data_IF_614511003839
#
_entry.id   IF_614511003839
#
_cell.length_a   1.000
_cell.length_b   1.000
_cell.length_c   1.000
_cell.angle_alpha   90.00
_cell.angle_beta   90.00
_cell.angle_gamma   90.00
#
_symmetry.space_group_name_H-M   'P 1'
#
loop_
_entity.id
_entity.type
_entity.pdbx_description
1 polymer ?
#
# COMPACT_ATOMS: atom_id res chain seq x y z
N UNK A 1 -5.77 -0.90 -1.85
CA UNK A 1 -5.21 0.08 -1.25
C UNK A 1 -3.91 -0.80 -1.15
N UNK A 2 -3.20 -1.90 -0.46
CA UNK A 2 -1.56 -1.84 -0.48
C UNK A 2 -1.41 -1.90 -1.48
N UNK A 3 -1.61 -2.23 -2.65
CA UNK A 3 -1.29 -2.58 -4.20
C UNK A 3 -1.24 -0.77 -4.91
N UNK A 4 -2.11 -0.27 -5.10
CA UNK A 4 -2.33 1.17 -5.22
C UNK A 4 -1.33 2.05 -4.61
N UNK A 5 -1.59 2.12 -2.78
CA UNK A 5 -0.95 3.02 -2.28
C UNK A 5 0.04 2.83 -1.57
N UNK A 6 0.86 1.39 -1.19
CA UNK A 6 2.18 1.14 -0.81
C UNK A 6 2.29 1.48 0.91
N UNK A 7 1.15 1.55 1.26
CA UNK A 7 0.98 1.95 2.55
C UNK A 7 1.35 0.77 4.10
N UNK A 8 2.30 1.37 4.92
CA UNK A 8 2.67 -0.13 5.68
C UNK A 8 1.53 -0.26 5.91
N UNK A 9 1.80 -2.16 6.48
CA UNK A 9 0.70 -2.19 7.01
C UNK A 9 -0.17 -2.40 8.36
N UNK A 10 1.16 -1.62 9.16
CA UNK A 10 0.74 -0.81 10.46
C UNK A 10 -0.70 0.88 10.16
N UNK A 11 0.28 1.55 8.56
CA UNK A 11 -0.88 2.66 8.41
C UNK A 11 -2.08 1.63 8.28
N UNK A 12 -1.71 0.89 7.59
CA UNK A 12 -3.34 -0.03 6.54
C UNK A 12 -4.29 0.04 7.74
N UNK A 13 -4.02 -0.44 8.75
CA UNK A 13 -5.02 -1.26 10.12
C UNK A 13 -5.44 0.10 10.97
N UNK A 14 -4.78 1.52 10.30
CA UNK A 14 -5.33 2.42 11.37
C UNK A 14 -6.16 3.46 10.52
N UNK A 15 -6.42 3.15 8.98
CA UNK A 15 -6.91 3.82 8.10
C UNK A 15 -8.52 3.84 8.50
N UNK A 16 -9.61 4.64 9.06
CA UNK A 16 -10.37 4.80 8.88
C UNK A 16 -11.25 5.21 8.01
N UNK A 17 -13.13 5.09 7.78
CA UNK A 17 -13.20 5.29 6.41
C UNK A 17 -13.83 7.04 6.27
N UNK A 18 -13.35 7.63 7.45
CA UNK A 18 -13.64 9.73 6.89
C UNK A 18 -12.05 9.86 6.35
N UNK A 19 -11.36 9.03 6.03
CA UNK A 19 -9.84 9.36 4.98
C UNK A 19 -10.23 8.99 4.05
N UNK A 20 -11.00 8.85 3.92
CA UNK A 20 -11.53 7.84 2.06
C UNK A 20 -11.98 8.72 1.57
N UNK A 21 -11.64 9.90 0.62
CA UNK A 21 -12.00 11.22 -0.12
C UNK A 21 -12.47 10.86 -1.59
N UNK A 22 -13.23 9.55 -1.61
CA UNK A 22 -13.47 8.78 -3.19
C UNK A 22 -14.83 9.53 -4.41
N UNK A 23 -14.83 10.55 -3.61
CA UNK A 23 -16.17 11.64 -4.39
C UNK A 23 -15.36 12.94 -5.27
N UNK A 24 -14.52 12.89 -4.60
CA UNK A 24 -13.22 13.99 -4.76
C UNK A 24 -12.72 13.87 -5.93
N UNK A 25 -12.22 14.80 -7.22
CA UNK A 25 -11.30 14.37 -8.70
C UNK A 25 -10.20 15.18 -8.25
N UNK A 26 -8.92 14.34 -8.60
CA UNK A 26 -8.95 12.96 -8.35
C UNK A 26 -9.18 12.33 -6.83
N UNK A 27 -9.69 11.19 -6.96
CA UNK A 27 -10.03 10.93 -5.34
C UNK A 27 -8.97 10.31 -4.86
N UNK A 28 -9.16 10.53 -3.37
CA UNK A 28 -7.85 10.61 -2.51
C UNK A 28 -8.16 9.97 -1.22
N UNK A 29 -6.62 9.43 -0.77
CA UNK A 29 -6.68 9.01 0.62
C UNK A 29 -5.85 9.93 1.89
N UNK A 30 -6.47 10.60 2.77
CA UNK A 30 -6.15 11.02 3.83
C UNK A 30 -5.29 10.50 4.47
N UNK A 31 -3.58 10.93 4.75
CA UNK A 31 -2.75 10.41 5.75
C UNK A 31 -2.70 11.04 7.06
N UNK A 32 -3.10 11.44 7.69
CA UNK A 32 -3.13 11.66 9.32
C UNK A 32 -1.67 11.38 9.66
N UNK A 33 -0.49 12.70 10.40
CA UNK A 33 0.34 12.60 10.82
C UNK A 33 0.58 11.23 11.90
N UNK A 34 -0.33 11.05 12.75
CA UNK A 34 -0.45 10.38 13.80
C UNK A 34 -0.43 8.36 13.28
N UNK A 35 -1.15 8.35 12.32
CA UNK A 35 -1.32 7.24 11.44
C UNK A 35 0.37 6.66 11.27
N UNK A 36 1.09 7.67 10.57
CA UNK A 36 2.33 7.46 10.02
C UNK A 36 3.43 7.00 10.84
N UNK A 37 4.23 5.89 10.30
CA UNK A 37 5.16 5.64 10.81
C UNK A 37 6.42 7.15 11.45
N UNK A 38 7.11 6.64 12.54
CA UNK A 38 7.31 8.21 12.51
C UNK A 38 9.22 7.75 12.29
N UNK A 39 9.68 8.94 11.49
CA UNK A 39 11.01 9.38 11.10
C UNK A 39 12.14 8.60 11.77
N UNK A 40 13.32 7.89 11.82
CA UNK A 40 14.34 7.98 13.32
C UNK A 40 15.17 8.92 13.00
N UNK A 41 14.71 9.87 13.68
CA UNK A 41 15.08 11.43 12.68
C UNK A 41 14.59 12.82 13.44
N UNK A 42 14.98 13.99 14.16
CA UNK A 42 13.87 14.79 14.81
C UNK A 42 13.12 15.39 13.88
N UNK A 43 12.57 14.29 13.12
CA UNK A 43 10.98 14.88 11.89
C UNK A 43 10.03 13.99 12.61
N UNK A 44 9.29 15.09 12.37
CA UNK A 44 7.90 13.73 12.21
C UNK A 44 6.86 14.01 10.84
N UNK A 45 6.21 13.37 10.39
CA UNK A 45 5.13 13.02 9.50
C UNK A 45 4.37 14.04 9.59
N UNK A 46 3.55 15.06 8.51
CA UNK A 46 2.88 15.87 8.64
C UNK A 46 1.86 15.07 7.89
N UNK A 47 0.58 15.64 7.72
CA UNK A 47 -0.74 15.27 7.01
C UNK A 47 -0.14 15.36 5.39
N UNK A 48 -0.54 14.13 4.89
CA UNK A 48 -0.02 14.32 3.87
C UNK A 48 -1.51 13.25 2.66
N UNK A 49 -2.12 13.58 1.72
CA UNK A 49 -2.53 13.58 1.11
C UNK A 49 -2.22 12.55 -0.76
N UNK A 50 -2.98 11.51 -0.89
CA UNK A 50 -2.41 10.26 -1.58
C UNK A 50 -3.67 9.93 -2.24
N UNK A 51 -3.50 10.65 -4.22
CA UNK A 51 -4.23 10.03 -5.02
C UNK A 51 -4.61 8.59 -5.04
N UNK A 52 -5.46 8.13 -5.87
CA UNK A 52 -5.99 6.61 -5.64
C UNK A 52 -6.66 6.61 -7.00
N UNK A 53 -5.88 5.47 -7.61
CA UNK A 53 -6.23 5.16 -8.87
C UNK A 53 -5.65 6.22 -10.41
N UNK A 54 -5.03 6.53 -9.54
CA UNK A 54 -4.42 7.37 -10.86
C UNK A 54 -3.44 6.97 -12.04
N UNK A 55 -3.21 5.36 -11.85
CA UNK A 55 -2.64 4.36 -13.21
C UNK A 55 -3.69 3.80 -13.33
N UNK A 56 -3.29 3.19 -14.80
CA UNK A 56 -4.13 1.99 -15.34
C UNK A 56 -4.01 0.95 -14.74
N UNK A 57 -2.61 0.72 -14.18
CA UNK A 57 -2.79 -0.91 -13.10
C UNK A 57 -3.32 -0.20 -11.97
N UNK A 58 -4.54 0.48 -11.66
CA UNK A 58 -4.76 0.84 -10.55
C UNK A 58 -6.24 1.67 -10.30
N UNK A 59 -6.54 1.59 -11.57
CA UNK A 59 -8.17 2.51 -11.80
C UNK A 59 -9.16 1.92 -11.21
N UNK A 60 -9.32 0.47 -11.04
CA UNK A 60 -10.59 0.05 -10.37
C UNK A 60 -10.17 -0.16 -8.95
N UNK A 61 -9.19 0.91 -7.95
CA UNK A 61 -9.09 0.90 -6.43
C UNK A 61 -10.96 1.72 -6.03
N UNK A 62 -10.82 2.67 -6.75
CA UNK A 62 -11.85 3.61 -6.33
C UNK A 62 -13.22 3.32 -6.05
N UNK A 63 -13.77 2.15 -7.09
CA UNK A 63 -15.26 1.28 -7.57
C UNK A 63 -14.76 -0.03 -6.75
N UNK A 64 -13.60 -0.65 -6.57
CA UNK A 64 -13.74 -2.01 -5.57
C UNK A 64 -13.65 -1.16 -4.31
N UNK A 65 -13.69 -0.09 -3.75
CA UNK A 65 -13.94 0.41 -2.66
C UNK A 65 -15.28 1.08 -2.07
N UNK A 66 -15.71 1.58 -2.85
CA UNK A 66 -17.48 1.71 -3.17
C UNK A 66 -18.07 0.41 -2.86
N UNK A 67 -17.55 -0.57 -4.09
CA UNK A 67 -18.37 -1.30 -3.91
C UNK A 67 -18.27 -2.41 -2.40
N UNK A 68 -16.92 -2.69 -1.82
CA UNK A 68 -17.00 -2.93 -0.55
C UNK A 68 -17.64 -2.13 0.37
N UNK A 69 -17.39 -0.63 0.76
CA UNK A 69 -18.54 0.01 1.64
C UNK A 69 -19.44 0.02 1.36
N UNK A 70 -20.24 -0.68 0.57
CA UNK A 70 -21.59 -0.65 0.08
C UNK A 70 -22.14 -2.21 0.39
N UNK A 71 -21.12 -3.24 0.52
CA UNK A 71 -21.79 -4.60 0.78
C UNK A 71 -20.82 -5.19 1.89
N UNK A 72 -20.28 -4.15 2.92
CA UNK A 72 -19.81 -4.95 3.94
C UNK A 72 -20.67 -5.29 5.18
N UNK A 73 -20.38 -6.39 5.63
CA UNK A 73 -21.01 -6.87 7.00
C UNK A 73 -21.51 -6.18 8.25
N UNK A 74 -20.87 -4.96 8.37
CA UNK A 74 -20.68 -4.30 9.37
C UNK A 74 -20.70 -2.80 8.92
N UNK A 75 -21.36 -1.55 9.82
CA UNK A 75 -20.61 -0.55 9.62
C UNK A 75 -19.72 -0.06 10.58
N UNK A 76 -18.75 0.63 10.56
CA UNK A 76 -17.67 0.63 11.34
C UNK A 76 -16.71 2.30 10.63
N UNK A 77 -16.43 2.46 11.98
CA UNK A 77 -15.13 3.61 11.39
C UNK A 77 -13.61 3.50 10.74
N UNK A 78 -13.31 2.10 11.27
CA UNK A 78 -12.06 1.68 11.30
C UNK A 78 -12.29 1.20 9.31
N UNK A 79 -11.89 1.55 8.74
CA UNK A 79 -11.46 0.77 6.79
C UNK A 79 -11.75 -0.53 6.78
N UNK A 80 -10.71 -1.17 7.39
CA UNK A 80 -11.10 -2.87 7.50
C UNK A 80 -11.24 -3.22 9.03
N UNK A 81 -13.08 -3.44 9.32
CA UNK A 81 -13.02 -4.22 10.80
C UNK A 81 -12.46 -5.60 10.90
N UNK A 82 -12.71 -5.87 12.13
CA UNK A 82 -12.40 -7.00 12.68
C UNK A 82 -13.98 -8.01 13.02
N UNK A 83 -14.07 -9.25 12.92
CA UNK A 83 -15.23 -9.96 13.68
C UNK A 83 -15.22 -9.80 15.32
N UNK A 84 -14.20 -9.53 15.78
CA UNK A 84 -13.87 -10.15 17.33
C UNK A 84 -13.22 -8.18 17.96
N UNK A 85 -12.89 -7.22 17.04
CA UNK A 85 -12.49 -6.19 17.65
C UNK A 85 -13.14 -5.15 16.47
N UNK A 86 -12.76 -3.66 16.91
CA UNK A 86 -13.13 -2.94 16.19
C UNK A 86 -12.31 -2.72 14.87
N UNK A 87 -10.77 -3.14 14.69
CA UNK A 87 -10.09 -3.22 13.24
C UNK A 87 -9.37 -4.32 13.35
N UNK A 88 -8.70 -4.50 11.84
CA UNK A 88 -7.89 -5.72 12.20
C UNK A 88 -6.68 -5.52 12.67
N UNK A 89 -6.09 -6.58 12.98
CA UNK A 89 -4.72 -6.48 12.98
C UNK A 89 -3.75 -6.73 12.02
N UNK A 90 -2.45 -6.24 12.09
CA UNK A 90 -1.67 -6.30 11.06
C UNK A 90 -1.35 -8.38 10.66
N UNK A 91 -1.42 -8.59 12.03
CA UNK A 91 -1.06 -10.46 11.87
C UNK A 91 -2.25 -10.88 10.94
N UNK A 92 -3.58 -10.06 11.60
CA UNK A 92 -4.99 -10.30 10.34
C UNK A 92 -5.02 -9.62 8.54
N UNK A 93 -4.39 -8.69 8.29
CA UNK A 93 -4.26 -8.52 7.38
C UNK A 93 -2.85 -9.52 6.51
N UNK A 94 -1.54 -9.42 7.20
CA UNK A 94 -0.69 -10.20 7.17
C UNK A 94 -1.07 -11.73 6.27
N UNK A 95 -1.83 -12.58 6.84
CA UNK A 95 -3.01 -13.87 7.20
C UNK A 95 -3.96 -13.66 5.58
N UNK A 96 -4.83 -12.64 5.07
CA UNK A 96 -5.34 -12.38 4.24
C UNK A 96 -4.56 -12.63 3.06
N UNK A 97 -3.29 -11.57 3.26
CA UNK A 97 -2.62 -11.46 1.89
C UNK A 97 -1.93 -12.75 1.21
N UNK A 98 -1.52 -13.55 2.72
CA UNK A 98 -0.46 -14.50 2.17
C UNK A 98 -1.88 -15.93 2.11
N UNK A 99 -2.86 -15.90 2.23
CA UNK A 99 -3.98 -16.74 1.85
C UNK A 99 -4.46 -16.21 0.71
N UNK A 100 -4.53 -15.10 -0.19
CA UNK A 100 -5.03 -14.76 -1.16
C UNK A 100 -4.19 -14.94 -2.09
N UNK A 101 -2.56 -14.95 -2.09
CA UNK A 101 -1.58 -15.23 -3.21
C UNK A 101 -1.54 -16.29 -3.33
N UNK A 102 -1.75 -17.57 -2.25
CA UNK A 102 -1.26 -18.82 -2.28
C UNK A 102 -2.63 -19.41 -3.33
N UNK A 103 -4.12 -18.57 -3.46
CA UNK A 103 -5.33 -19.09 -3.84
C UNK A 103 -5.05 -18.56 -5.16
N UNK A 104 -4.44 -17.71 -5.12
CA UNK A 104 -3.82 -16.98 -6.62
C UNK A 104 -2.92 -17.67 -7.82
N UNK A 105 -2.29 -18.50 -6.77
CA UNK A 105 -0.88 -18.61 -7.60
C UNK A 105 0.14 -17.77 -7.85
N UNK A 106 0.07 -16.89 -6.83
CA UNK A 106 0.95 -15.57 -7.27
C UNK A 106 2.57 -15.48 -6.03
N UNK A 107 2.78 -15.62 -7.09
CA UNK A 107 4.82 -15.83 -6.32
C UNK A 107 5.47 -14.79 -6.27
N UNK A 108 6.52 -14.29 -5.14
CA UNK A 108 7.08 -12.98 -5.10
C UNK A 108 8.51 -13.30 -5.76
N UNK A 109 9.36 -12.37 -6.33
CA UNK A 109 10.59 -12.48 -7.06
C UNK A 109 11.90 -11.79 -5.83
N UNK A 110 12.94 -12.74 -5.94
CA UNK A 110 13.79 -12.31 -5.31
C UNK A 110 14.63 -11.60 -5.85
N UNK A 111 15.47 -10.41 -4.56
CA UNK A 111 16.18 -9.67 -5.16
C UNK A 111 17.82 -10.09 -6.06
N UNK A 112 17.51 -11.77 -4.85
CA UNK A 112 18.89 -12.49 -5.53
C UNK A 112 18.85 -13.32 -6.81
N UNK A 113 17.51 -12.85 -7.32
CA UNK A 113 17.23 -13.89 -8.61
C UNK A 113 16.24 -14.98 -8.24
N UNK A 114 15.57 -15.54 -8.55
CA UNK A 114 14.52 -16.34 -8.38
C UNK A 114 13.47 -16.19 -7.96
N UNK A 115 12.25 -17.35 -8.45
CA UNK A 115 10.82 -17.71 -7.67
C UNK A 115 10.14 -17.62 -6.46
N UNK A 116 10.18 -17.11 -5.29
CA UNK A 116 10.00 -17.12 -3.84
C UNK A 116 8.43 -18.56 -4.03
N UNK A 117 7.92 -18.80 -2.61
CA UNK A 117 6.57 -19.43 -2.92
C UNK A 117 5.51 -18.46 -2.33
N UNK A 118 4.04 -18.68 -3.07
CA UNK A 118 3.21 -17.91 -2.88
C UNK A 118 2.78 -17.55 -1.30
N UNK A 119 3.27 -18.51 -0.66
CA UNK A 119 3.13 -18.13 1.12
C UNK A 119 4.00 -16.80 1.22
N UNK A 120 4.97 -16.60 0.46
CA UNK A 120 5.78 -15.63 1.32
C UNK A 120 5.63 -14.16 1.01
N UNK A 121 4.26 -13.78 0.09
CA UNK A 121 3.91 -12.73 -0.11
C UNK A 121 3.30 -12.30 1.01
N UNK A 122 4.23 -10.71 1.26
CA UNK A 122 3.41 -9.93 2.46
C UNK A 122 3.05 -8.79 2.34
N UNK A 123 2.70 -8.21 2.76
CA UNK A 123 2.09 -6.31 2.97
C UNK A 123 3.24 -5.68 2.49
N UNK A 124 4.24 -6.28 3.09
CA UNK A 124 5.63 -5.49 2.48
C UNK A 124 6.12 -5.83 1.15
N UNK A 125 5.76 -7.10 0.90
CA UNK A 125 5.89 -7.81 -0.90
C UNK A 125 5.20 -6.67 -1.62
N UNK A 126 4.04 -6.26 -1.29
CA UNK A 126 3.12 -5.51 -2.11
C UNK A 126 3.90 -4.05 -2.45
N UNK A 127 4.34 -3.65 -1.42
CA UNK A 127 4.76 -2.20 -1.05
C UNK A 127 6.08 -2.44 -1.92
N UNK A 128 6.50 -2.76 -1.97
CA UNK A 128 7.78 -3.39 -2.90
C UNK A 128 7.67 -3.20 -4.63
N UNK A 129 6.22 -4.39 -4.75
CA UNK A 129 5.68 -4.38 -6.18
C UNK A 129 5.25 -2.94 -6.08
N UNK A 130 4.63 -1.86 -5.34
CA UNK A 130 4.23 -0.74 -5.83
C UNK A 130 5.22 0.21 -6.42
N UNK A 131 6.75 0.47 -6.04
CA UNK A 131 8.46 0.85 -6.18
C UNK A 131 8.32 0.11 -7.80
N UNK A 132 8.49 -1.30 -7.67
CA UNK A 132 8.66 -1.93 -9.11
C UNK A 132 7.78 -1.39 -10.32
N UNK A 133 6.37 -1.37 -9.85
CA UNK A 133 5.54 -1.36 -10.88
C UNK A 133 5.30 0.16 -11.53
N UNK A 134 5.59 1.44 -10.22
CA UNK A 134 5.87 2.68 -11.16
C UNK A 134 7.40 2.98 -11.49
N UNK A 135 8.31 2.33 -11.17
CA UNK A 135 9.27 2.34 -12.03
C UNK A 135 9.45 1.91 -13.61
N UNK A 136 8.38 0.73 -14.02
CA UNK A 136 8.96 -0.16 -14.87
C UNK A 136 7.54 -0.68 -15.86
N UNK A 137 6.75 -0.50 -14.96
CA UNK A 137 5.37 -0.73 -15.53
C UNK A 137 4.35 0.55 -15.74
N UNK A 138 4.61 1.46 -15.25
CA UNK A 138 3.82 2.72 -15.31
C UNK A 138 5.18 3.68 -15.70
N UNK A 139 4.29 4.70 -17.14
CA UNK A 139 5.59 5.00 -17.38
C UNK A 139 5.49 6.82 -16.41
N UNK A 140 6.66 7.66 -16.78
CA UNK A 140 6.81 8.76 -16.66
C UNK A 140 7.47 9.45 -15.17
N UNK A 141 7.23 8.27 -14.43
CA UNK A 141 7.97 8.07 -12.81
C UNK A 141 9.52 8.01 -12.68
N UNK A 142 9.88 9.02 -11.50
CA UNK A 142 11.15 8.70 -11.17
C UNK A 142 11.45 8.32 -10.14
N UNK A 143 12.67 7.80 -9.39
CA UNK A 143 13.31 7.46 -7.73
C UNK A 143 12.05 8.80 -6.90
N UNK A 144 12.61 9.94 -7.28
CA UNK A 144 11.17 10.69 -6.18
C UNK A 144 10.20 10.36 -6.30
N UNK A 145 9.35 10.06 -7.18
CA UNK A 145 7.74 9.80 -7.45
C UNK A 145 7.64 8.44 -6.32
N UNK A 146 8.57 7.52 -6.43
CA UNK A 146 8.25 6.45 -5.61
C UNK A 146 8.61 6.69 -3.60
N UNK A 147 9.64 7.54 -4.17
CA UNK A 147 10.15 7.97 -2.41
C UNK A 147 9.01 8.51 -1.67
N UNK A 148 8.09 9.40 -2.73
CA UNK A 148 7.17 10.37 -2.26
C UNK A 148 5.86 9.26 -1.75
N UNK A 149 5.64 8.21 -3.16
CA UNK A 149 4.08 7.43 -2.67
C UNK A 149 4.44 6.66 -1.63
N UNK A 150 5.59 5.84 -1.42
CA UNK A 150 6.14 5.31 -0.22
C UNK A 150 6.36 5.73 1.02
N UNK A 151 6.61 7.24 0.60
CA UNK A 151 7.02 7.89 2.05
C UNK A 151 8.46 7.96 2.66
N UNK A 152 9.13 7.48 2.11
CA UNK A 152 10.43 7.40 2.26
C UNK A 152 11.30 8.77 3.00
N UNK A 153 12.09 8.28 4.01
CA UNK A 153 12.90 9.63 4.68
C UNK A 153 13.51 10.17 4.14
N UNK A 154 14.71 9.58 2.90
CA UNK A 154 15.58 9.94 2.01
C UNK A 154 15.40 8.98 0.77
N UNK A 155 16.07 10.23 -0.53
CA UNK A 155 16.08 9.42 -1.45
C UNK A 155 16.97 8.12 -1.73
N UNK A 156 17.73 8.25 -0.86
CA UNK A 156 18.73 7.38 -0.15
C UNK A 156 18.48 5.56 0.09
N UNK A 157 17.36 6.22 0.63
CA UNK A 157 17.03 4.73 1.16
C UNK A 157 16.05 4.06 0.25
N UNK A 158 15.39 4.83 -0.42
CA UNK A 158 14.76 4.61 -2.17
C UNK A 158 16.07 3.86 -3.48
N UNK A 159 16.68 4.45 -3.05
CA UNK A 159 17.88 3.96 -3.85
C UNK A 159 18.60 2.99 -4.01
N UNK A 160 18.63 2.39 -2.53
CA UNK A 160 19.13 1.48 -1.47
C UNK A 160 18.35 -0.01 -1.20
N UNK A 161 17.02 0.54 -2.16
CA UNK A 161 16.59 -0.67 -1.88
C UNK A 161 15.82 -1.20 -3.61
N UNK A 162 16.16 0.06 -4.18
CA UNK A 162 15.48 -0.39 -5.53
C UNK A 162 16.35 -0.06 -6.39
N UNK A 163 17.93 -0.19 -6.53
CA UNK A 163 18.36 0.51 -7.91
C UNK A 163 18.88 -0.30 -8.59
N UNK A 164 18.78 -1.82 -7.68
CA UNK A 164 18.82 -3.28 -8.50
C UNK A 164 17.87 -4.03 -9.33
N UNK A 165 16.79 -2.96 -9.64
CA UNK A 165 15.62 -3.11 -10.39
C UNK A 165 16.20 -3.07 -12.13
N UNK A 166 16.75 -2.25 -12.43
CA UNK A 166 17.40 -1.69 -13.70
C UNK A 166 18.16 -3.14 -13.96
N UNK A 167 17.85 -3.53 -15.00
CA UNK A 167 18.74 -4.60 -15.97
C UNK A 167 19.63 -3.94 -16.97
N UNK A 168 21.10 -4.03 -16.18
CA UNK A 168 21.94 -3.99 -16.93
C UNK A 168 22.01 -4.76 -18.28
#
# INVERSE_FOLDING_TARGET
MLYDTGLRVGELVQVDVDYLHLDDDPAYLAIPADIQKDYPTDRSPKYEEMNLAVDESTYDTVSRLRSYLNNRWRESEALFPSRQADRMTTESVRRVVRALAVEAGVHPQSIEGGTGEAGDVTPHTLRHSVAYRMLHEEGGYTLYDVRNRLRHATIKTTEERYDHFDRI
#
